data_IF_758586448797
#
_entry.id   IF_758586448797
#
_cell.length_a   1.000
_cell.length_b   1.000
_cell.length_c   1.000
_cell.angle_alpha   90.00
_cell.angle_beta   90.00
_cell.angle_gamma   90.00
#
_symmetry.space_group_name_H-M   'P 1'
#
loop_
_entity.id
_entity.type
_entity.pdbx_description
1 polymer ?
#
# COMPACT_ATOMS: atom_id res chain seq x y z
N UNK A 1 -1.41 28.74 -0.55
CA UNK A 1 -0.63 27.24 0.40
C UNK A 1 -1.34 25.95 -0.53
N UNK A 2 -0.14 24.80 -0.95
CA UNK A 2 -0.58 23.85 -1.54
C UNK A 2 -1.22 22.79 -1.40
N UNK A 3 -2.85 22.95 -1.84
CA UNK A 3 -3.58 21.94 -1.70
C UNK A 3 -3.43 20.75 -1.06
N UNK A 4 -3.50 19.92 0.16
CA UNK A 4 -2.75 18.88 0.71
C UNK A 4 -4.12 17.78 -0.23
N UNK A 5 -3.26 16.72 -0.78
CA UNK A 5 -3.54 15.33 -1.41
C UNK A 5 -4.63 14.80 -0.32
N UNK A 6 -5.97 14.34 -0.28
CA UNK A 6 -6.81 13.56 -0.10
C UNK A 6 -6.60 12.02 -0.13
N UNK A 7 -6.29 11.30 0.68
CA UNK A 7 -6.29 10.26 0.71
C UNK A 7 -7.50 9.06 1.69
N UNK A 8 -7.25 7.52 1.56
CA UNK A 8 -8.15 6.51 2.33
C UNK A 8 -7.26 5.15 2.17
N UNK A 9 -7.13 4.91 2.90
CA UNK A 9 -6.47 3.73 3.67
C UNK A 9 -7.81 2.59 3.26
N UNK A 10 -6.91 1.72 2.57
CA UNK A 10 -7.87 0.22 2.82
C UNK A 10 -7.19 -0.77 3.02
N UNK A 11 -8.07 -1.53 4.02
CA UNK A 11 -7.49 -2.28 4.91
C UNK A 11 -6.50 -1.74 5.99
N UNK A 12 -7.41 -2.18 7.14
CA UNK A 12 -6.66 -1.58 8.49
C UNK A 12 -6.32 -2.52 9.10
N UNK A 13 -5.95 -3.50 8.62
CA UNK A 13 -5.21 -4.44 9.39
C UNK A 13 -3.74 -4.39 9.52
N UNK A 14 -3.03 -5.51 10.14
CA UNK A 14 -1.67 -5.01 10.95
C UNK A 14 -0.66 -4.24 10.33
N UNK A 15 -0.93 -4.03 8.67
CA UNK A 15 0.42 -3.12 8.34
C UNK A 15 -0.40 -1.74 8.21
N UNK A 16 -1.75 -1.38 7.37
CA UNK A 16 -2.55 -0.66 7.45
C UNK A 16 -2.85 0.17 8.71
N UNK A 17 -2.43 -0.27 9.93
CA UNK A 17 -2.38 0.44 11.44
C UNK A 17 -1.17 0.74 11.36
N UNK A 18 0.46 -0.45 11.34
CA UNK A 18 1.42 -0.02 11.95
C UNK A 18 1.73 0.87 11.03
N UNK A 19 2.06 0.33 9.66
CA UNK A 19 2.65 1.73 8.70
C UNK A 19 2.36 2.54 7.93
N UNK A 20 1.15 2.22 7.39
CA UNK A 20 0.72 3.40 6.62
C UNK A 20 0.06 4.71 7.41
N UNK A 21 -0.66 3.79 8.62
CA UNK A 21 -0.92 5.40 9.11
C UNK A 21 0.17 5.98 9.91
N UNK A 22 1.08 5.61 10.38
CA UNK A 22 2.44 6.13 10.71
C UNK A 22 3.19 6.84 9.74
N UNK A 23 2.64 6.66 8.44
CA UNK A 23 3.29 7.27 7.15
C UNK A 23 2.61 8.44 6.85
N UNK A 24 1.18 8.07 7.05
CA UNK A 24 0.14 9.10 6.77
C UNK A 24 0.45 10.53 7.99
N UNK A 25 0.68 10.13 8.92
CA UNK A 25 0.69 10.62 10.21
C UNK A 25 2.05 11.62 10.35
N UNK A 26 2.99 11.18 9.40
CA UNK A 26 4.31 12.06 9.60
C UNK A 26 4.39 12.84 8.07
N UNK A 27 3.22 12.76 7.54
CA UNK A 27 3.32 13.28 6.20
C UNK A 27 2.33 14.18 6.07
N UNK A 28 1.40 14.74 6.94
CA UNK A 28 -0.11 15.69 7.22
C UNK A 28 0.58 16.62 6.33
N UNK A 29 1.69 17.34 6.61
CA UNK A 29 1.36 18.43 5.56
C UNK A 29 1.53 18.66 4.29
N UNK A 30 1.94 17.22 3.52
CA UNK A 30 1.36 17.31 2.40
C UNK A 30 -0.06 16.18 1.73
N UNK A 31 -0.34 15.52 2.86
CA UNK A 31 -1.70 14.43 2.97
C UNK A 31 -2.43 14.25 3.56
N UNK A 32 -3.81 14.50 3.71
CA UNK A 32 -4.94 14.50 4.57
C UNK A 32 -5.52 12.83 4.34
N UNK A 33 -5.30 11.94 5.45
CA UNK A 33 -6.08 10.63 5.24
C UNK A 33 -7.31 11.18 5.62
N UNK A 34 -8.55 11.03 4.81
CA UNK A 34 -9.80 11.39 5.12
C UNK A 34 -10.89 10.05 5.32
N UNK A 35 -11.13 9.14 5.10
CA UNK A 35 -10.52 7.71 5.07
C UNK A 35 -10.23 6.77 5.33
N UNK A 36 -10.62 5.94 6.55
CA UNK A 36 -9.93 4.43 6.91
C UNK A 36 -11.08 3.61 6.34
N UNK A 37 -10.98 2.58 5.88
CA UNK A 37 -12.09 1.46 5.25
C UNK A 37 -11.45 0.21 5.50
N UNK A 38 -12.28 -0.88 6.14
CA UNK A 38 -11.72 -2.48 6.35
C UNK A 38 -13.68 -2.63 6.37
N UNK A 39 -13.49 -4.29 5.96
CA UNK A 39 -14.92 -5.14 6.06
C UNK A 39 -15.41 -5.15 7.64
N UNK A 40 -14.07 -5.27 8.50
CA UNK A 40 -15.12 -5.21 9.77
C UNK A 40 -14.36 -3.51 10.35
N UNK A 41 -15.84 -3.02 10.50
CA UNK A 41 -15.59 -1.64 10.97
C UNK A 41 -15.14 -1.03 12.32
N UNK A 42 -14.58 -2.01 13.04
CA UNK A 42 -14.08 -2.19 14.26
C UNK A 42 -12.56 -1.85 13.95
N UNK A 43 -11.92 -2.07 12.94
CA UNK A 43 -10.70 -2.21 12.47
C UNK A 43 -10.52 -0.71 11.95
N UNK A 44 -11.39 -0.29 11.23
CA UNK A 44 -11.52 1.11 10.27
C UNK A 44 -11.36 1.93 11.63
N UNK A 45 -12.61 1.92 12.35
CA UNK A 45 -12.69 3.11 13.98
C UNK A 45 -10.95 2.47 14.43
N UNK A 46 -10.49 1.51 15.06
CA UNK A 46 -8.97 2.00 15.87
C UNK A 46 -8.26 2.57 14.60
N UNK A 47 -7.94 1.94 13.20
CA UNK A 47 -6.99 2.80 12.21
C UNK A 47 -7.11 4.35 12.64
N UNK A 48 -8.68 4.78 12.61
CA UNK A 48 -9.05 6.18 12.52
C UNK A 48 -8.81 6.89 13.86
N UNK A 49 -8.14 6.21 14.77
CA UNK A 49 -8.49 7.14 16.50
C UNK A 49 -6.86 6.70 16.67
N UNK A 50 -5.80 6.10 15.93
CA UNK A 50 -4.60 5.74 15.37
C UNK A 50 -4.20 6.71 14.91
N UNK A 51 -4.90 6.98 14.00
CA UNK A 51 -4.43 8.04 13.19
C UNK A 51 -4.68 9.43 14.04
N UNK A 52 -5.30 9.78 14.71
CA UNK A 52 -5.84 11.04 15.24
C UNK A 52 -4.96 11.21 16.18
N UNK A 53 -4.54 9.97 17.26
CA UNK A 53 -3.46 9.71 18.12
C UNK A 53 -2.33 10.55 17.79
N UNK A 54 -2.47 10.23 16.86
CA UNK A 54 -0.54 10.47 15.97
C UNK A 54 -0.33 11.74 15.38
N UNK A 55 -1.60 12.25 14.45
CA UNK A 55 -1.41 13.33 13.61
C UNK A 55 -2.20 14.72 14.40
N UNK A 56 -3.44 14.35 15.16
CA UNK A 56 -4.30 15.51 15.76
C UNK A 56 -5.55 15.49 14.90
N UNK A 57 -5.48 15.09 13.46
CA UNK A 57 -6.42 15.12 12.90
C UNK A 57 -7.39 14.11 12.28
N UNK A 58 -8.54 14.31 12.64
CA UNK A 58 -9.56 13.34 12.12
C UNK A 58 -9.47 12.89 10.54
N UNK A 59 -10.22 10.87 10.94
CA UNK A 59 -10.52 10.53 9.41
C UNK A 59 -11.91 9.34 9.69
N UNK A 60 -12.79 10.28 8.53
CA UNK A 60 -14.19 8.74 9.28
C UNK A 60 -13.72 7.55 9.04
N UNK A 61 -14.47 6.48 9.41
CA UNK A 61 -14.05 5.38 9.49
C UNK A 61 -15.60 4.57 8.51
N UNK A 62 -14.90 3.79 7.73
CA UNK A 62 -16.05 3.17 6.32
C UNK A 62 -15.97 1.64 6.70
N UNK A 63 -17.49 0.93 6.51
CA UNK A 63 -17.36 -0.36 6.61
C UNK A 63 -17.22 -0.86 5.27
N UNK A 64 -16.43 -1.41 4.49
CA UNK A 64 -15.86 -1.32 2.76
C UNK A 64 -15.70 -0.51 2.39
N UNK A 65 -14.72 -0.63 1.39
CA UNK A 65 -14.63 0.58 -0.11
C UNK A 65 -15.53 0.73 -1.14
N UNK A 66 -16.41 -0.12 -1.04
CA UNK A 66 -17.23 1.26 -2.23
C UNK A 66 -17.83 1.48 -2.32
N UNK A 67 -18.29 2.65 -1.26
CA UNK A 67 -19.13 3.81 -0.81
C UNK A 67 -17.67 4.84 -1.13
N UNK A 68 -16.42 4.49 -1.06
CA UNK A 68 -15.44 5.43 -1.30
C UNK A 68 -15.18 5.76 -2.58
N UNK A 69 -16.03 4.96 -3.73
CA UNK A 69 -15.36 4.89 -5.32
C UNK A 69 -15.78 6.19 -5.65
N UNK A 70 -16.76 7.04 -5.24
CA UNK A 70 -17.74 8.00 -5.76
C UNK A 70 -16.64 9.13 -5.13
N UNK A 71 -15.96 9.17 -3.82
CA UNK A 71 -15.40 10.23 -2.99
C UNK A 71 -14.81 11.10 -3.65
N UNK A 72 -14.22 12.33 -3.11
CA UNK A 72 -13.76 13.57 -3.59
C UNK A 72 -12.42 13.22 -3.19
N UNK A 73 -10.83 11.97 -3.61
CA UNK A 73 -10.03 11.51 -3.30
C UNK A 73 -9.38 11.56 -3.76
N UNK A 74 -7.60 11.79 -3.87
CA UNK A 74 -7.07 11.83 -5.00
C UNK A 74 -5.89 10.62 -5.13
N UNK A 75 -5.63 9.46 -3.70
CA UNK A 75 -4.87 8.44 -4.13
C UNK A 75 -5.89 7.42 -2.85
N UNK A 76 -6.05 6.53 -3.34
CA UNK A 76 -5.84 5.47 -2.10
C UNK A 76 -4.32 4.09 -2.12
N UNK A 77 -4.36 4.19 -0.70
CA UNK A 77 -3.68 2.98 -0.71
C UNK A 77 -3.99 1.94 -0.01
N UNK A 78 -3.84 0.57 -0.76
CA UNK A 78 -4.65 -0.39 -0.93
C UNK A 78 -3.67 -1.80 0.48
N UNK A 79 -3.53 -2.02 1.52
CA UNK A 79 -3.59 -2.49 2.59
C UNK A 79 -4.34 -4.00 2.89
N UNK A 80 -5.11 -4.52 2.11
CA UNK A 80 -5.76 -5.39 2.37
C UNK A 80 -5.26 -7.08 2.69
N UNK A 81 -5.45 -8.07 2.16
CA UNK A 81 -5.12 -9.56 1.92
C UNK A 81 -4.61 -9.51 0.69
N UNK A 82 -3.88 -10.01 0.49
CA UNK A 82 -3.22 -10.25 -1.08
C UNK A 82 -4.12 -10.61 -2.06
N UNK A 83 -5.01 -11.10 -1.66
CA UNK A 83 -6.42 -11.98 -2.76
C UNK A 83 -6.76 -10.62 -3.23
N UNK A 84 -7.15 -9.51 -2.66
CA UNK A 84 -8.06 -8.44 -2.97
C UNK A 84 -7.23 -7.24 -3.72
N UNK A 85 -6.05 -7.58 -3.56
CA UNK A 85 -5.40 -6.02 -4.02
C UNK A 85 -5.54 -6.25 -5.49
N UNK A 86 -5.70 -7.19 -6.29
CA UNK A 86 -6.42 -6.44 -7.65
C UNK A 86 -7.54 -6.20 -7.88
N UNK A 87 -8.72 -6.56 -7.50
CA UNK A 87 -10.08 -5.81 -7.13
C UNK A 87 -9.97 -4.67 -6.66
N UNK A 88 -9.81 -4.08 -5.56
CA UNK A 88 -9.41 -3.00 -5.19
C UNK A 88 -8.93 -2.04 -5.87
N UNK A 89 -7.86 -2.32 -6.45
CA UNK A 89 -6.91 -1.63 -7.50
C UNK A 89 -7.76 -1.31 -8.68
N UNK A 90 -8.46 -2.39 -9.62
CA UNK A 90 -9.30 -1.72 -10.35
C UNK A 90 -10.78 -1.01 -10.48
N UNK A 91 -10.99 -1.58 -8.98
CA UNK A 91 -11.94 -0.68 -9.02
C UNK A 91 -11.65 0.80 -8.85
N UNK A 92 -10.78 1.14 -7.86
CA UNK A 92 -10.23 2.76 -7.94
C UNK A 92 -9.85 2.83 -9.19
N UNK A 93 -8.82 2.32 -9.74
CA UNK A 93 -8.59 3.13 -10.88
C UNK A 93 -9.42 3.25 -12.19
N UNK A 94 -11.00 2.19 -12.37
CA UNK A 94 -12.28 2.66 -12.80
C UNK A 94 -12.75 4.02 -12.37
N UNK A 95 -12.91 3.95 -10.98
CA UNK A 95 -13.30 5.43 -10.40
C UNK A 95 -12.17 6.81 -10.49
N UNK A 96 -11.00 6.29 -11.15
CA UNK A 96 -10.26 7.63 -11.81
C UNK A 96 -9.95 8.12 -10.69
N UNK A 97 -9.03 7.49 -9.75
CA UNK A 97 -8.32 7.24 -8.05
C UNK A 97 -6.76 7.12 -8.85
N UNK A 98 -5.65 7.53 -8.01
CA UNK A 98 -4.44 6.71 -8.21
C UNK A 98 -4.17 6.29 -7.05
N UNK A 99 -3.35 5.26 -7.01
CA UNK A 99 -3.59 3.87 -6.33
C UNK A 99 -2.17 3.72 -5.99
N UNK A 100 -1.95 3.31 -4.52
CA UNK A 100 -0.74 2.97 -4.00
C UNK A 100 -1.20 1.19 -3.49
N UNK A 101 -0.46 0.20 -3.88
CA UNK A 101 -0.93 -1.07 -3.50
C UNK A 101 0.25 -1.72 -2.73
N UNK A 102 0.17 -2.36 -1.59
CA UNK A 102 0.72 -3.63 -0.61
C UNK A 102 0.99 -4.54 -1.76
N UNK A 103 2.37 -4.76 -1.10
CA UNK A 103 3.12 -5.98 -1.97
C UNK A 103 2.68 -7.12 -1.83
N UNK A 104 2.30 -8.30 -2.44
CA UNK A 104 2.56 -8.63 -3.74
C UNK A 104 1.57 -7.95 -4.13
N UNK A 105 1.46 -7.02 -5.40
CA UNK A 105 0.55 -6.32 -6.30
C UNK A 105 -0.20 -7.30 -6.88
N UNK A 106 -0.39 -8.39 -7.34
CA UNK A 106 -1.21 -9.18 -7.61
C UNK A 106 -0.58 -10.73 -7.24
N UNK A 107 -1.35 -11.70 -7.42
CA UNK A 107 -1.01 -12.99 -7.13
C UNK A 107 -0.50 -13.77 -8.66
N UNK A 108 -0.45 -13.07 -9.63
CA UNK A 108 -0.64 -13.64 -10.76
C UNK A 108 -0.28 -12.47 -12.31
N UNK A 109 0.31 -12.89 -12.45
CA UNK A 109 1.12 -11.81 -14.13
C UNK A 109 -0.22 -11.02 -14.51
N UNK A 110 -1.32 -12.05 -14.92
CA UNK A 110 -2.46 -11.77 -15.81
C UNK A 110 -2.48 -10.18 -14.93
N UNK A 111 -3.12 -10.16 -13.69
CA UNK A 111 -3.78 -9.08 -12.92
C UNK A 111 -2.68 -7.96 -13.37
N UNK A 112 -1.23 -8.34 -13.17
CA UNK A 112 -0.18 -7.03 -12.84
C UNK A 112 -0.42 -6.82 -14.02
N UNK A 113 -0.66 -7.07 -15.38
CA UNK A 113 -0.54 -6.68 -16.23
C UNK A 113 -1.88 -5.86 -16.81
N UNK A 114 -2.75 -6.35 -16.58
CA UNK A 114 -4.61 -5.64 -16.54
C UNK A 114 -4.24 -4.42 -15.35
N UNK A 115 -3.99 -4.29 -14.25
CA UNK A 115 -3.55 -3.23 -13.61
C UNK A 115 -3.08 -1.96 -13.89
N UNK A 116 -1.65 -2.62 -14.80
CA UNK A 116 -1.07 -1.66 -15.53
C UNK A 116 -1.46 -0.96 -16.60
N UNK A 117 -1.97 -1.66 -17.64
CA UNK A 117 -2.69 -1.32 -18.79
C UNK A 117 -3.37 -0.10 -18.64
N UNK A 118 -4.53 -0.70 -17.41
CA UNK A 118 -5.62 0.48 -17.08
C UNK A 118 -5.12 1.10 -16.46
N UNK A 119 -3.96 1.89 -15.46
CA UNK A 119 -3.66 2.80 -14.96
C UNK A 119 -3.46 4.04 -16.34
N UNK A 120 -2.36 3.12 -17.07
CA UNK A 120 -1.97 4.06 -18.23
C UNK A 120 -2.84 4.17 -19.43
N UNK A 121 -3.85 3.33 -19.35
CA UNK A 121 -5.21 4.23 -20.07
C UNK A 121 -5.98 5.10 -19.67
N UNK A 122 -6.18 5.05 -18.65
CA UNK A 122 -6.57 6.31 -17.35
C UNK A 122 -5.84 7.49 -17.19
N UNK A 123 -4.61 7.56 -17.82
CA UNK A 123 -3.24 8.81 -17.15
C UNK A 123 -3.29 8.37 -15.13
N UNK A 124 -3.25 7.14 -15.17
CA UNK A 124 -3.53 7.08 -13.67
C UNK A 124 -2.25 6.84 -12.65
N UNK A 125 -1.78 7.20 -11.71
CA UNK A 125 -0.55 6.25 -10.85
C UNK A 125 -1.12 5.42 -10.53
N UNK A 126 -0.12 4.28 -10.52
CA UNK A 126 -0.29 2.98 -9.69
C UNK A 126 1.16 2.65 -9.38
N UNK A 127 1.11 2.63 -7.85
CA UNK A 127 2.26 2.28 -7.16
C UNK A 127 2.37 1.68 -6.82
N UNK A 128 3.59 0.57 -6.22
CA UNK A 128 3.22 -0.94 -5.36
C UNK A 128 4.64 -0.40 -4.03
N UNK A 129 3.98 -0.81 -2.84
CA UNK A 129 4.78 -0.77 -1.51
C UNK A 129 5.98 -1.57 -1.81
N UNK A 130 7.25 -1.45 -2.05
CA UNK A 130 8.38 -1.98 -2.32
C UNK A 130 9.19 -1.03 -1.66
N UNK A 131 9.12 -1.24 -0.32
CA UNK A 131 9.94 -0.54 0.68
C UNK A 131 11.14 -0.76 0.91
N UNK A 132 11.50 -1.85 0.80
CA UNK A 132 13.27 -2.05 0.82
C UNK A 132 13.99 -1.41 -0.14
N UNK A 133 13.44 -0.93 -1.20
CA UNK A 133 14.24 0.06 -2.39
C UNK A 133 14.57 0.93 -1.59
N UNK A 134 14.02 2.06 -0.65
CA UNK A 134 14.06 2.91 -0.03
C UNK A 134 15.39 2.79 1.45
N UNK A 135 15.54 1.64 1.70
CA UNK A 135 16.44 1.35 2.74
C UNK A 135 17.99 2.09 2.05
N UNK A 136 18.70 2.82 3.28
CA UNK A 136 20.15 2.98 2.81
C UNK A 136 20.95 2.58 1.93
N UNK A 137 21.36 1.43 2.63
CA UNK A 137 22.40 0.51 2.08
C UNK A 137 21.93 -0.05 0.66
N UNK A 138 20.56 0.09 0.18
CA UNK A 138 20.33 -0.07 -1.11
C UNK A 138 20.39 0.50 -2.05
N UNK A 139 19.58 1.46 -1.84
CA UNK A 139 19.94 2.99 -2.33
C UNK A 139 21.73 3.45 -2.75
N UNK A 140 22.79 2.80 -1.55
CA UNK A 140 23.98 2.92 -1.79
C UNK A 140 24.02 2.21 -2.79
N UNK A 141 24.29 0.95 -2.95
CA UNK A 141 24.03 -0.22 -3.43
C UNK A 141 23.61 0.03 -5.04
N UNK A 142 22.31 0.45 -5.29
CA UNK A 142 22.15 0.97 -6.97
C UNK A 142 22.54 2.35 -7.12
N UNK A 143 22.95 3.00 -6.66
CA UNK A 143 24.03 4.07 -7.25
C UNK A 143 24.96 3.78 -7.39
N UNK A 144 25.88 2.74 -6.64
CA UNK A 144 27.61 1.94 -7.00
C UNK A 144 26.74 1.51 -8.46
N UNK A 145 25.93 0.58 -8.80
CA UNK A 145 25.53 -0.22 -9.82
C UNK A 145 25.48 0.55 -11.17
N UNK A 146 24.45 1.61 -11.14
CA UNK A 146 24.37 2.66 -11.94
C UNK A 146 25.69 3.91 -12.36
N UNK A 147 26.63 3.58 -11.57
CA UNK A 147 27.76 4.03 -11.66
C UNK A 147 28.56 3.67 -12.69
N UNK A 148 28.55 2.81 -12.68
CA UNK A 148 29.06 1.07 -13.35
C UNK A 148 30.29 1.06 -11.97
N UNK A 149 30.05 1.06 -11.16
CA UNK A 149 31.75 0.49 -10.01
C UNK A 149 31.83 -0.57 -10.08
N UNK A 150 31.05 -1.56 -10.41
CA UNK A 150 31.34 -3.14 -10.50
C UNK A 150 31.26 -3.67 -12.09
N UNK A 151 31.85 -2.83 -12.78
CA UNK A 151 31.53 -3.27 -14.01
C UNK A 151 30.68 -4.15 -15.11
N UNK A 152 31.12 -5.21 -15.82
CA UNK A 152 30.38 -6.11 -15.95
C UNK A 152 29.82 -7.05 -14.83
N UNK A 153 28.58 -6.63 -14.37
CA UNK A 153 27.76 -8.08 -13.03
C UNK A 153 27.74 -8.86 -14.09
N UNK A 154 28.34 -10.35 -13.96
CA UNK A 154 28.25 -11.70 -14.26
C UNK A 154 27.46 -12.57 -12.92
N UNK A 155 27.01 -12.35 -11.75
CA UNK A 155 26.30 -13.01 -11.04
C UNK A 155 25.82 -11.86 -9.51
N UNK A 156 24.73 -11.87 -9.18
CA UNK A 156 24.02 -11.30 -7.82
C UNK A 156 23.57 -12.65 -6.86
N UNK A 157 23.91 -12.41 -5.88
CA UNK A 157 23.02 -13.14 -5.04
C UNK A 157 22.75 -13.03 -4.14
N UNK A 158 21.43 -12.65 -3.53
CA UNK A 158 20.58 -12.23 -2.11
C UNK A 158 20.26 -13.01 -1.31
N UNK A 159 20.87 -13.14 0.24
CA UNK A 159 20.89 -14.17 1.07
C UNK A 159 20.00 -13.45 1.99
N UNK A 160 18.81 -13.83 2.20
CA UNK A 160 17.77 -13.40 3.65
C UNK A 160 17.13 -14.33 4.56
N UNK A 161 17.65 -14.39 5.75
CA UNK A 161 17.85 -15.76 6.67
C UNK A 161 16.99 -14.72 7.75
N UNK A 162 15.44 -15.27 6.95
CA UNK A 162 14.19 -15.11 8.37
C UNK A 162 13.68 -15.87 8.72
N UNK A 163 13.38 -16.06 10.08
CA UNK A 163 12.27 -16.65 10.99
C UNK A 163 10.96 -17.15 10.06
N UNK A 164 10.58 -18.16 9.89
CA UNK A 164 8.96 -17.87 9.77
C UNK A 164 8.35 -19.08 10.37
N UNK A 165 8.03 -19.22 11.71
CA UNK A 165 7.45 -20.38 12.40
C UNK A 165 6.17 -20.53 12.13
N UNK A 166 5.36 -21.73 12.40
CA UNK A 166 4.29 -22.02 12.26
C UNK A 166 2.98 -20.66 13.00
N UNK A 167 3.16 -20.59 14.31
CA UNK A 167 2.86 -18.85 14.99
C UNK A 167 2.43 -18.05 13.87
N UNK A 168 3.48 -17.45 13.08
CA UNK A 168 3.30 -16.76 12.28
C UNK A 168 1.99 -16.46 10.82
N UNK A 169 2.01 -18.12 10.37
CA UNK A 169 0.96 -18.55 9.56
C UNK A 169 -0.37 -18.52 10.19
N UNK A 170 -0.61 -18.61 11.43
CA UNK A 170 -1.85 -19.15 12.39
C UNK A 170 -2.00 -17.83 12.91
N UNK A 171 -1.58 -16.83 12.41
CA UNK A 171 -2.16 -15.19 12.94
C UNK A 171 -3.26 -14.86 12.24
N UNK A 172 -3.41 -15.30 10.81
CA UNK A 172 -4.38 -15.01 9.70
C UNK A 172 -4.70 -16.04 8.75
N UNK A 173 -5.79 -16.13 8.75
CA UNK A 173 -6.49 -17.72 7.51
C UNK A 173 -5.74 -17.84 6.53
N UNK A 174 -5.76 -16.62 5.65
CA UNK A 174 -5.22 -16.00 4.57
C UNK A 174 -3.63 -16.52 4.35
N UNK A 175 -2.82 -16.78 5.10
CA UNK A 175 -1.62 -17.20 5.44
C UNK A 175 -0.96 -18.31 4.61
N UNK A 176 0.28 -18.22 3.93
CA UNK A 176 0.48 -19.59 3.06
C UNK A 176 -0.93 -20.37 2.51
N UNK A 177 -1.94 -19.55 2.38
CA UNK A 177 -2.94 -19.65 0.74
C UNK A 177 -2.76 -19.22 0.15
N UNK A 178 -4.18 -19.19 -0.95
CA UNK A 178 -3.87 -18.45 -2.13
C UNK A 178 -4.90 -17.73 -2.49
N UNK A 179 -5.80 -17.76 -1.15
CA UNK A 179 -7.13 -16.99 -0.78
C UNK A 179 -6.53 -15.42 -0.66
#
# INVERSE_FOLDING_TARGET
MKNKLKAALIGCGRIGTKKHIEAYANNKEGVELIYCSDLDINKAENAAEQYFKQSGLKTDAVAGYQDLLDKEIDFVSIATESGYHYQCTVDFLNAGKNVLVEKPMALNTQHINEMINLAKEKDLKLGVCLQNRFNQPVQELKKKIDAGAFGKIFNATARILWNRNKGCYDLDSWRGTWE
#
